data_IF_217815458732
#
_entry.id   IF_217815458732
#
_cell.length_a   1.000
_cell.length_b   1.000
_cell.length_c   1.000
_cell.angle_alpha   90.00
_cell.angle_beta   90.00
_cell.angle_gamma   90.00
#
_symmetry.space_group_name_H-M   'P 1'
#
loop_
_entity.id
_entity.type
_entity.pdbx_description
1 polymer ?
#
# COMPACT_ATOMS: atom_id res chain seq x y z
N UNK A 1 -20.80 -19.24 -6.44
CA UNK A 1 -20.34 -18.06 -6.08
C UNK A 1 -19.25 -18.59 -5.04
N UNK A 2 -19.03 -19.73 -4.60
CA UNK A 2 -17.87 -20.36 -3.45
C UNK A 2 -16.88 -20.50 -4.66
N UNK A 3 -16.57 -21.27 -5.98
CA UNK A 3 -16.06 -21.18 -6.58
C UNK A 3 -15.40 -19.27 -7.35
N UNK A 4 -16.07 -18.70 -7.59
CA UNK A 4 -15.94 -16.93 -8.04
C UNK A 4 -14.98 -16.52 -7.02
N UNK A 5 -15.90 -16.23 -5.65
CA UNK A 5 -14.79 -16.13 -4.33
C UNK A 5 -13.39 -16.71 -3.88
N UNK A 6 -13.48 -17.66 -4.56
CA UNK A 6 -12.07 -18.77 -4.43
C UNK A 6 -11.14 -17.98 -5.24
N UNK A 7 -11.79 -18.12 -6.76
CA UNK A 7 -10.70 -17.62 -7.69
C UNK A 7 -10.27 -16.47 -7.84
N UNK A 8 -11.57 -15.39 -7.21
CA UNK A 8 -10.84 -13.87 -7.35
C UNK A 8 -10.34 -13.42 -5.62
N UNK A 9 -10.26 -13.91 -4.73
CA UNK A 9 -9.11 -14.33 -3.78
C UNK A 9 -8.04 -14.45 -4.01
N UNK A 10 -7.75 -15.63 -4.82
CA UNK A 10 -6.43 -16.45 -5.00
C UNK A 10 -6.21 -15.48 -6.08
N UNK A 11 -6.26 -14.50 -6.80
CA UNK A 11 -5.42 -13.51 -7.97
C UNK A 11 -5.52 -12.62 -6.95
N UNK A 12 -6.21 -11.48 -6.41
CA UNK A 12 -5.72 -11.05 -5.52
C UNK A 12 -4.55 -10.75 -4.47
N UNK A 13 -4.61 -12.26 -4.14
CA UNK A 13 -3.56 -12.55 -3.45
C UNK A 13 -1.77 -13.00 -4.49
N UNK A 14 -2.19 -13.32 -5.34
CA UNK A 14 -1.13 -13.53 -6.58
C UNK A 14 -0.49 -11.96 -6.86
N UNK A 15 -1.77 -10.78 -7.00
CA UNK A 15 -1.52 -9.87 -7.28
C UNK A 15 -0.67 -8.82 -5.64
N UNK A 16 -1.15 -9.44 -4.94
CA UNK A 16 -0.21 -8.43 -3.95
C UNK A 16 1.06 -9.18 -3.82
N UNK A 17 1.32 -10.94 -3.68
CA UNK A 17 2.76 -11.06 -3.50
C UNK A 17 3.48 -10.17 -4.92
N UNK A 18 3.04 -10.05 -5.83
CA UNK A 18 3.78 -9.63 -6.88
C UNK A 18 4.08 -7.84 -6.63
N UNK A 19 3.02 -7.16 -5.85
CA UNK A 19 3.14 -5.44 -5.29
C UNK A 19 4.42 -5.74 -4.32
N UNK A 20 4.48 -6.40 -3.25
CA UNK A 20 4.74 -6.95 -2.45
C UNK A 20 6.85 -6.78 -2.77
N UNK A 21 6.66 -7.64 -3.40
CA UNK A 21 7.98 -8.34 -4.52
C UNK A 21 8.56 -7.25 -4.80
N UNK A 22 7.91 -6.58 -6.11
CA UNK A 22 8.06 -5.21 -6.49
C UNK A 22 8.39 -3.91 -5.40
N UNK A 23 7.67 -4.18 -4.69
CA UNK A 23 8.30 -2.82 -3.46
C UNK A 23 9.47 -3.27 -2.80
N UNK A 24 9.26 -4.90 -2.62
CA UNK A 24 10.80 -4.97 -1.74
C UNK A 24 12.55 -4.76 -2.60
N UNK A 25 11.92 -5.11 -3.82
CA UNK A 25 12.76 -5.17 -4.90
C UNK A 25 13.36 -3.49 -4.74
N UNK A 26 12.38 -2.34 -5.14
CA UNK A 26 12.47 -0.71 -4.93
C UNK A 26 13.25 -0.45 -3.75
N UNK A 27 12.74 -1.23 -2.40
CA UNK A 27 13.73 -0.64 -1.22
C UNK A 27 14.81 -1.36 -1.12
N UNK A 28 15.17 -2.63 -1.90
CA UNK A 28 16.56 -2.66 -1.81
C UNK A 28 17.66 -1.86 -2.79
N UNK A 29 16.79 -0.95 -3.57
CA UNK A 29 17.60 -0.06 -4.45
C UNK A 29 18.08 1.19 -4.11
N UNK A 30 17.38 1.47 -2.79
CA UNK A 30 17.24 2.84 -2.35
C UNK A 30 18.87 3.11 -1.93
N UNK A 31 19.12 3.99 -1.53
CA UNK A 31 20.70 4.71 -1.56
C UNK A 31 20.65 3.98 0.25
N UNK A 32 21.98 3.72 0.24
CA UNK A 32 22.08 3.31 1.66
C UNK A 32 22.22 4.17 3.48
N UNK A 33 22.22 5.62 2.60
CA UNK A 33 21.73 6.69 3.64
C UNK A 33 20.23 6.71 4.36
N UNK A 34 18.79 5.63 3.44
CA UNK A 34 18.32 5.69 3.63
C UNK A 34 17.84 4.75 5.00
N UNK A 35 18.65 3.76 5.40
CA UNK A 35 18.71 2.74 6.53
C UNK A 35 18.96 3.58 7.81
N UNK A 36 19.92 4.65 7.92
CA UNK A 36 20.37 5.41 8.97
C UNK A 36 19.66 6.27 9.32
N UNK A 37 19.27 7.09 8.11
CA UNK A 37 17.98 8.02 8.82
C UNK A 37 19.35 9.39 9.01
N UNK A 38 18.94 10.13 10.06
CA UNK A 38 19.85 11.71 10.68
C UNK A 38 21.09 11.30 11.28
N UNK A 39 21.55 9.59 11.47
CA UNK A 39 22.68 9.51 12.25
C UNK A 39 24.06 8.85 11.05
N UNK A 40 22.90 8.83 9.86
CA UNK A 40 24.00 8.28 8.63
C UNK A 40 25.60 9.18 8.78
N UNK A 41 26.18 10.73 8.90
CA UNK A 41 27.03 11.28 8.61
C UNK A 41 28.01 10.67 9.95
N UNK A 42 27.14 10.51 11.16
CA UNK A 42 28.37 9.79 12.52
C UNK A 42 29.01 8.80 12.10
N UNK A 43 28.75 7.83 11.26
CA UNK A 43 28.93 6.67 11.51
C UNK A 43 30.23 6.32 10.45
N UNK A 44 31.42 5.70 10.56
CA UNK A 44 32.30 5.21 10.04
C UNK A 44 31.70 3.98 9.13
N UNK A 45 32.61 4.10 8.41
CA UNK A 45 32.36 2.86 6.92
C UNK A 45 32.37 1.91 7.56
N UNK A 46 32.78 1.63 8.85
CA UNK A 46 33.57 -0.07 8.84
C UNK A 46 32.36 -0.66 9.94
N UNK A 47 31.78 0.81 10.82
CA UNK A 47 30.24 0.75 11.32
C UNK A 47 29.14 0.61 10.46
N UNK A 48 29.25 1.30 9.71
CA UNK A 48 27.88 1.22 8.54
C UNK A 48 27.55 -0.32 7.89
N UNK A 49 29.53 -0.68 7.66
CA UNK A 49 29.05 -2.16 7.05
C UNK A 49 28.41 -3.16 8.09
N UNK A 50 29.36 -2.91 9.08
CA UNK A 50 28.74 -3.80 10.39
C UNK A 50 27.19 -4.21 10.90
N UNK A 51 26.55 -2.50 10.36
CA UNK A 51 25.07 -2.90 10.81
C UNK A 51 24.30 -3.31 9.87
N UNK A 52 24.51 -3.10 8.25
CA UNK A 52 23.92 -3.49 7.65
C UNK A 52 24.12 -5.48 7.11
N UNK A 53 25.38 -5.64 7.30
CA UNK A 53 25.69 -7.22 7.97
C UNK A 53 24.48 -8.09 8.92
N UNK A 54 24.51 -7.29 10.15
CA UNK A 54 23.64 -7.52 11.35
C UNK A 54 22.43 -7.15 11.09
N UNK A 55 21.70 -6.49 9.95
CA UNK A 55 20.23 -6.32 9.87
C UNK A 55 19.98 -7.32 8.59
N UNK A 56 21.31 -8.21 7.99
CA UNK A 56 20.64 -9.25 6.96
C UNK A 56 20.85 -8.48 5.74
N UNK A 57 21.07 -7.01 5.44
CA UNK A 57 21.04 -6.61 4.39
C UNK A 57 22.24 -6.72 3.00
N UNK A 58 23.46 -7.48 3.51
CA UNK A 58 24.45 -7.85 2.83
C UNK A 58 23.91 -9.62 2.46
N UNK A 59 22.85 -10.36 2.74
CA UNK A 59 22.48 -11.25 2.54
C UNK A 59 21.94 -11.60 0.95
N UNK A 60 22.48 -12.69 -0.05
CA UNK A 60 21.82 -13.08 -0.90
C UNK A 60 20.37 -12.62 -0.87
N UNK A 61 19.76 -11.70 -1.97
CA UNK A 61 18.49 -11.45 -2.18
C UNK A 61 17.31 -12.46 -1.93
N UNK A 62 17.74 -13.94 -2.28
CA UNK A 62 16.50 -14.76 -2.38
C UNK A 62 16.38 -15.16 -0.60
N UNK A 63 17.26 -15.30 0.29
CA UNK A 63 17.49 -15.51 1.59
C UNK A 63 17.19 -14.44 2.60
N UNK A 64 17.49 -12.89 2.01
CA UNK A 64 16.22 -11.84 2.23
C UNK A 64 14.82 -11.38 2.32
N UNK A 65 14.36 -11.76 0.86
CA UNK A 65 13.41 -12.01 0.36
C UNK A 65 12.18 -13.32 1.31
N UNK A 66 12.81 -14.70 1.18
CA UNK A 66 12.14 -15.60 1.79
C UNK A 66 12.46 -15.30 3.57
N UNK A 67 13.15 -14.79 4.28
CA UNK A 67 13.45 -13.91 5.68
C UNK A 67 11.79 -12.89 5.92
N UNK A 68 11.77 -12.07 4.94
CA UNK A 68 10.78 -11.14 4.87
C UNK A 68 9.11 -11.49 5.47
N UNK A 69 9.04 -12.76 3.96
CA UNK A 69 7.75 -13.44 4.28
C UNK A 69 7.67 -13.62 4.59
N UNK A 70 8.73 -14.90 5.92
CA UNK A 70 8.64 -15.44 6.87
C UNK A 70 8.04 -14.81 8.13
N UNK A 71 8.83 -13.48 8.27
CA UNK A 71 8.29 -12.12 9.11
C UNK A 71 6.82 -11.84 8.74
N UNK A 72 6.65 -11.06 7.68
CA UNK A 72 5.60 -10.82 7.54
C UNK A 72 3.75 -11.79 7.65
N UNK A 73 4.38 -13.53 7.17
CA UNK A 73 3.55 -13.95 7.47
C UNK A 73 2.66 -14.37 9.08
N UNK A 74 4.28 -14.13 9.55
CA UNK A 74 4.41 -14.39 11.81
C UNK A 74 3.49 -12.74 12.03
N UNK A 75 3.29 -11.73 11.14
CA UNK A 75 2.69 -10.08 11.72
C UNK A 75 3.74 -9.31 12.08
N UNK A 76 5.25 -9.82 11.95
CA UNK A 76 6.36 -9.23 12.16
C UNK A 76 6.81 -8.15 11.11
N UNK A 77 6.38 -6.92 11.27
CA UNK A 77 6.36 -5.70 10.40
C UNK A 77 7.94 -4.93 10.38
N UNK A 78 8.86 -5.69 11.59
CA UNK A 78 10.27 -5.15 11.98
C UNK A 78 10.08 -3.76 12.45
N UNK A 79 11.32 -3.07 12.87
CA UNK A 79 11.20 -1.82 13.59
C UNK A 79 11.24 -0.90 12.66
N UNK A 80 10.83 0.57 13.10
CA UNK A 80 11.69 1.47 13.03
C UNK A 80 12.46 2.24 12.42
N UNK A 81 13.18 2.46 11.57
CA UNK A 81 14.45 3.25 11.50
C UNK A 81 14.32 4.58 11.56
N UNK A 82 13.70 5.09 10.74
CA UNK A 82 13.58 6.38 10.01
C UNK A 82 12.28 7.49 10.85
N UNK A 83 11.04 6.55 11.39
CA UNK A 83 10.31 7.54 12.15
C UNK A 83 9.79 7.97 13.01
N UNK A 84 10.22 6.90 13.76
CA UNK A 84 10.31 6.54 15.23
C UNK A 84 11.74 5.52 15.50
N UNK A 85 12.56 5.70 15.90
CA UNK A 85 13.57 4.69 16.17
C UNK A 85 13.22 3.74 17.15
N UNK A 86 13.40 2.26 16.67
CA UNK A 86 12.97 1.31 17.77
C UNK A 86 11.43 1.49 17.75
N UNK A 87 11.02 1.54 17.45
CA UNK A 87 9.43 1.53 17.92
C UNK A 87 8.81 0.07 16.70
N UNK A 88 7.94 -0.33 17.15
CA UNK A 88 7.75 -1.67 16.01
C UNK A 88 6.42 -1.25 14.95
N UNK A 89 7.08 -1.69 13.80
CA UNK A 89 6.10 -0.75 12.88
C UNK A 89 4.73 -1.28 13.00
N UNK A 90 4.09 -1.83 13.56
CA UNK A 90 2.86 -2.63 14.13
C UNK A 90 2.02 -1.60 14.55
N UNK A 91 3.12 -1.08 15.71
CA UNK A 91 2.32 -0.04 16.81
C UNK A 91 1.86 1.13 15.85
N UNK A 92 2.96 1.82 15.66
CA UNK A 92 2.57 2.53 14.44
C UNK A 92 1.35 2.71 13.38
N UNK A 93 1.82 1.45 12.93
CA UNK A 93 0.40 1.32 11.89
C UNK A 93 -1.38 1.15 12.42
N UNK A 94 -0.90 0.29 13.56
CA UNK A 94 -2.17 0.71 14.74
C UNK A 94 -2.96 1.51 14.55
N UNK A 95 -2.15 2.55 15.16
CA UNK A 95 -2.75 3.97 15.81
C UNK A 95 -2.74 4.83 14.71
N UNK A 96 -2.85 4.62 13.28
CA UNK A 96 -3.20 5.19 12.09
C UNK A 96 -4.47 4.65 11.73
N UNK A 97 -4.59 2.93 11.40
CA UNK A 97 -5.82 1.62 10.63
C UNK A 97 -7.02 2.81 11.25
N UNK A 98 -7.31 3.15 12.41
CA UNK A 98 -8.17 3.58 12.48
C UNK A 98 -8.74 4.64 12.03
N UNK A 99 -8.29 5.41 11.38
CA UNK A 99 -8.39 6.83 10.86
C UNK A 99 -8.44 6.75 9.30
N UNK A 100 -7.70 5.91 8.70
CA UNK A 100 -8.06 5.30 7.54
C UNK A 100 -9.43 4.59 7.19
N UNK A 101 -9.64 3.86 8.03
CA UNK A 101 -10.82 2.93 7.82
C UNK A 101 -12.27 4.45 8.56
N UNK A 102 -12.26 5.08 9.05
CA UNK A 102 -12.91 6.36 9.06
C UNK A 102 -13.51 6.95 7.86
N UNK A 103 -12.25 7.03 7.46
CA UNK A 103 -12.08 7.95 5.99
C UNK A 103 -12.63 7.35 5.17
N UNK A 104 -12.27 5.92 4.91
CA UNK A 104 -12.29 5.13 3.69
C UNK A 104 -13.72 4.99 3.90
N UNK A 105 -14.88 4.57 5.38
CA UNK A 105 -15.95 4.18 5.29
C UNK A 105 -16.51 5.38 5.41
N UNK A 106 -16.63 6.85 5.11
CA UNK A 106 -17.03 7.93 4.99
C UNK A 106 -17.03 8.34 3.55
N UNK A 107 -15.47 8.11 3.17
CA UNK A 107 -15.90 8.39 1.29
C UNK A 107 -17.04 7.43 0.61
N UNK A 108 -16.57 5.99 1.50
CA UNK A 108 -17.32 4.86 -0.13
C UNK A 108 -19.27 5.45 0.89
N UNK A 109 -19.37 5.91 2.10
CA UNK A 109 -20.84 6.10 2.59
C UNK A 109 -21.41 7.14 1.58
N UNK A 110 -20.55 8.64 1.61
CA UNK A 110 -20.35 9.60 0.19
C UNK A 110 -20.88 9.58 -1.01
N UNK A 111 -19.76 8.54 -1.20
CA UNK A 111 -19.67 8.17 -2.93
C UNK A 111 -20.91 7.36 -2.99
N UNK A 112 -21.74 6.76 -2.30
CA UNK A 112 -22.65 5.68 -2.55
C UNK A 112 -23.91 6.92 -2.45
N UNK A 113 -24.14 7.42 -1.29
CA UNK A 113 -25.10 8.19 -1.33
C UNK A 113 -25.12 9.33 -2.93
N UNK A 114 -24.20 10.22 -3.16
CA UNK A 114 -23.59 10.93 -4.55
C UNK A 114 -24.30 9.66 -5.65
N UNK A 115 -23.53 8.79 -5.80
CA UNK A 115 -23.53 8.25 -7.07
C UNK A 115 -25.09 7.53 -7.05
N UNK A 116 -25.84 7.00 -5.62
CA UNK A 116 -27.16 6.65 -6.02
C UNK A 116 -27.96 7.99 -6.53
N UNK A 117 -27.83 9.22 -6.40
CA UNK A 117 -28.45 10.38 -6.52
C UNK A 117 -28.21 10.25 -7.84
N UNK A 118 -27.03 10.51 -8.50
CA UNK A 118 -26.73 11.17 -9.79
C UNK A 118 -27.33 9.64 -10.53
N UNK A 119 -26.96 8.66 -9.98
CA UNK A 119 -27.66 7.61 -11.35
C UNK A 119 -29.10 7.58 -11.24
N UNK A 120 -30.04 7.87 -10.32
CA UNK A 120 -31.41 8.04 -10.14
C UNK A 120 -32.06 9.27 -11.44
N UNK A 121 -31.50 10.57 -11.11
CA UNK A 121 -31.62 11.33 -11.63
C UNK A 121 -31.38 11.52 -13.15
N UNK A 122 -30.09 10.77 -13.50
CA UNK A 122 -29.71 10.45 -15.04
C UNK A 122 -30.91 9.58 -15.70
N UNK A 123 -31.02 7.78 -14.85
CA UNK A 123 -31.91 7.74 -15.53
C UNK A 123 -33.51 7.84 -15.68
N UNK A 124 -33.91 9.06 -14.72
CA UNK A 124 -34.93 9.68 -14.86
C UNK A 124 -35.23 10.96 -16.27
N UNK A 125 -34.07 11.55 -16.22
CA UNK A 125 -34.05 12.37 -17.90
C UNK A 125 -33.02 11.47 -18.83
N UNK A 126 -33.09 10.37 -19.16
CA UNK A 126 -32.55 9.70 -20.34
C UNK A 126 -32.30 10.37 -21.41
N UNK A 127 -31.27 10.36 -22.19
CA UNK A 127 -30.99 11.01 -23.24
C UNK A 127 -31.15 12.72 -23.27
N UNK A 128 -31.55 13.19 -21.78
CA UNK A 128 -31.46 14.80 -21.52
C UNK A 128 -30.31 15.24 -21.40
N UNK A 129 -30.37 16.47 -20.64
CA UNK A 129 -29.04 17.48 -20.52
C UNK A 129 -28.01 16.09 -19.40
N UNK A 130 -29.23 16.26 -18.27
CA UNK A 130 -28.46 15.70 -17.01
C UNK A 130 -27.43 14.14 -17.01
N UNK A 131 -28.40 13.19 -18.54
CA UNK A 131 -27.87 12.11 -18.38
C UNK A 131 -26.40 11.95 -19.64
N UNK A 132 -26.63 13.43 -20.54
CA UNK A 132 -25.58 13.62 -21.20
C UNK A 132 -24.46 14.00 -20.00
N UNK A 133 -24.49 15.74 -19.08
CA UNK A 133 -23.54 15.38 -18.41
C UNK A 133 -23.02 14.34 -17.70
N UNK A 134 -23.11 13.62 -16.54
CA UNK A 134 -23.38 12.51 -16.24
C UNK A 134 -23.08 11.75 -16.87
N UNK A 135 -22.91 11.54 -18.00
CA UNK A 135 -22.00 10.37 -18.62
C UNK A 135 -20.45 10.56 -19.23
N UNK A 136 -20.72 12.52 -19.26
CA UNK A 136 -19.32 13.19 -19.50
C UNK A 136 -18.79 12.73 -18.62
N UNK A 137 -19.07 12.85 -17.01
CA UNK A 137 -18.33 12.98 -15.77
C UNK A 137 -17.87 11.62 -15.60
N UNK A 138 -18.34 10.58 -16.04
CA UNK A 138 -18.30 9.18 -15.67
C UNK A 138 -17.13 8.91 -16.98
N UNK A 139 -16.97 9.12 -18.12
CA UNK A 139 -16.21 9.19 -19.09
C UNK A 139 -14.88 9.65 -18.58
N UNK A 140 -14.76 10.60 -18.27
CA UNK A 140 -13.65 11.46 -17.94
C UNK A 140 -12.75 11.08 -16.76
N UNK A 141 -13.92 10.36 -15.77
CA UNK A 141 -12.95 10.21 -14.81
C UNK A 141 -12.38 8.43 -14.57
N UNK A 142 -12.78 7.77 -15.56
CA UNK A 142 -12.50 6.61 -16.39
C UNK A 142 -11.76 6.73 -17.18
N UNK A 143 -11.24 7.73 -17.92
CA UNK A 143 -10.43 7.76 -18.86
C UNK A 143 -8.92 8.31 -17.72
N UNK A 144 -9.07 9.13 -16.60
CA UNK A 144 -7.91 9.32 -16.06
C UNK A 144 -7.34 7.96 -15.28
N UNK A 145 -6.15 7.43 -15.53
CA UNK A 145 -5.76 6.47 -15.10
C UNK A 145 -5.84 6.67 -13.09
N UNK A 146 -6.50 5.86 -12.33
CA UNK A 146 -6.28 6.09 -11.67
C UNK A 146 -4.51 5.28 -10.90
N UNK A 147 -4.24 6.33 -9.94
CA UNK A 147 -3.20 5.92 -9.37
C UNK A 147 -3.31 5.63 -8.33
#
# INVERSE_FOLDING_TARGET
MIKYVLKRSLQSLFTLLIVITVVFLLMRLMPEEGYFGSGFDKLDEAQKEAILTNMGYRDPMIIQLKNFYIRLANGDLGTSTTYRPNVSVNEIIKDKVPYSLWLGLSSVFLSMILGIFSGITMARNKSGFWDKMGTLYIVVINAVPAE
#
